data_IF_991591887317
#
_entry.id   IF_991591887317
#
_cell.length_a   1.000
_cell.length_b   1.000
_cell.length_c   1.000
_cell.angle_alpha   90.00
_cell.angle_beta   90.00
_cell.angle_gamma   90.00
#
_symmetry.space_group_name_H-M   'P 1'
#
loop_
_entity.id
_entity.type
_entity.pdbx_description
1 polymer ?
#
# COMPACT_ATOMS: atom_id res chain seq x y z
N UNK A 1 2.30 5.01 4.76
CA UNK A 1 1.60 6.15 6.04
C UNK A 1 1.70 7.22 5.62
N UNK A 2 3.10 8.06 6.11
CA UNK A 2 3.68 9.70 5.73
C UNK A 2 3.51 10.13 4.09
N UNK A 3 3.66 9.63 3.11
CA UNK A 3 3.47 9.81 2.09
C UNK A 3 1.81 10.24 1.43
N UNK A 4 0.77 9.17 2.56
CA UNK A 4 -0.80 9.22 2.15
C UNK A 4 -1.37 10.36 2.84
N UNK A 5 -0.64 10.92 3.82
CA UNK A 5 -1.10 12.04 4.82
C UNK A 5 -0.83 13.25 4.20
N UNK A 6 -2.34 14.06 3.80
CA UNK A 6 -1.45 15.45 3.80
C UNK A 6 -1.01 16.52 4.58
N UNK A 7 -0.86 17.74 4.48
CA UNK A 7 -0.44 18.62 5.74
C UNK A 7 -0.50 18.59 7.04
N UNK A 8 -1.96 18.30 7.06
CA UNK A 8 -2.88 18.93 8.51
C UNK A 8 -2.56 17.72 9.18
N UNK A 9 -3.01 16.21 8.08
CA UNK A 9 -2.73 14.93 9.16
C UNK A 9 -1.08 15.09 9.33
N UNK A 10 -0.16 15.14 9.13
CA UNK A 10 1.10 14.84 9.16
C UNK A 10 1.55 15.63 10.40
N UNK A 11 0.60 16.80 11.16
CA UNK A 11 0.84 17.23 12.72
C UNK A 11 0.06 16.15 13.21
N UNK A 12 -0.59 15.58 12.98
CA UNK A 12 -1.13 14.67 14.18
C UNK A 12 -0.09 13.26 14.43
N UNK A 13 0.10 13.07 15.89
CA UNK A 13 0.42 11.56 16.31
C UNK A 13 -0.06 10.86 15.46
N UNK A 14 1.62 10.09 14.92
CA UNK A 14 0.54 8.83 13.94
C UNK A 14 -0.12 9.08 12.84
N UNK A 15 0.20 10.14 12.04
CA UNK A 15 -0.64 10.97 10.87
C UNK A 15 -2.24 10.72 10.89
N UNK A 16 -2.48 10.44 11.96
CA UNK A 16 -3.84 10.66 12.87
C UNK A 16 -4.55 9.42 12.00
N UNK A 17 -3.45 8.04 11.98
CA UNK A 17 -4.02 6.74 11.48
C UNK A 17 -4.92 5.99 12.98
N UNK A 18 -5.53 5.15 12.53
CA UNK A 18 -6.53 4.46 13.78
C UNK A 18 -6.49 3.24 13.98
N UNK A 19 -6.13 2.90 14.88
CA UNK A 19 -5.92 1.35 14.81
C UNK A 19 -6.90 0.49 15.15
N UNK A 20 -7.51 -0.66 14.30
CA UNK A 20 -8.76 -1.78 14.90
C UNK A 20 -7.86 -2.85 15.35
N UNK A 21 -8.22 -3.17 16.31
CA UNK A 21 -7.85 -4.51 17.01
C UNK A 21 -8.31 -5.60 15.71
N UNK A 22 -6.99 -6.66 16.30
CA UNK A 22 -7.63 -8.15 15.65
C UNK A 22 -8.79 -8.94 16.21
N UNK A 23 -9.66 -9.37 15.46
CA UNK A 23 -10.78 -10.30 15.45
C UNK A 23 -11.92 -9.38 14.93
N UNK A 24 -11.69 -9.10 13.96
CA UNK A 24 -12.37 -7.38 13.09
C UNK A 24 -13.65 -8.97 12.56
N UNK A 25 -14.97 -8.57 12.47
CA UNK A 25 -16.18 -9.00 11.62
C UNK A 25 -15.45 -8.92 10.15
N UNK A 26 -16.43 -9.75 8.99
CA UNK A 26 -16.29 -9.56 7.60
C UNK A 26 -16.62 -7.79 7.37
N UNK A 27 -17.56 -6.94 7.75
CA UNK A 27 -17.72 -5.98 7.51
C UNK A 27 -17.01 -5.10 7.94
N UNK A 28 -16.20 -5.14 9.14
CA UNK A 28 -15.09 -3.76 9.81
C UNK A 28 -13.76 -4.45 8.92
N UNK A 29 -13.44 -4.99 8.57
CA UNK A 29 -12.57 -5.68 7.72
C UNK A 29 -12.82 -5.08 6.52
N UNK A 30 -13.66 -5.68 5.78
CA UNK A 30 -14.03 -4.70 4.35
C UNK A 30 -14.00 -3.10 4.53
N UNK A 31 -13.91 -2.37 5.62
CA UNK A 31 -13.94 -1.15 5.86
C UNK A 31 -12.39 -0.31 6.12
N UNK A 32 -11.64 -1.35 6.87
CA UNK A 32 -10.32 -1.41 7.31
C UNK A 32 -9.87 -1.96 5.92
N UNK A 33 -9.92 -2.66 4.75
CA UNK A 33 -9.17 -3.04 3.67
C UNK A 33 -9.41 -1.48 2.69
N UNK A 34 -10.37 -0.84 2.85
CA UNK A 34 -10.60 0.47 1.84
C UNK A 34 -9.43 1.54 2.22
N UNK A 35 -9.57 1.71 3.34
CA UNK A 35 -8.09 2.83 3.88
C UNK A 35 -6.76 2.14 3.86
N UNK A 36 -6.62 1.10 3.76
CA UNK A 36 -5.50 0.32 3.47
C UNK A 36 -4.95 0.44 1.60
N UNK A 37 -5.95 0.69 0.77
CA UNK A 37 -5.60 0.10 -0.28
C UNK A 37 -4.81 0.75 -0.94
N UNK A 38 -4.63 2.31 -0.27
CA UNK A 38 -3.52 3.11 -1.19
C UNK A 38 -2.08 3.39 -0.59
N UNK A 39 -2.27 2.76 1.21
CA UNK A 39 -0.49 2.61 2.00
C UNK A 39 -0.24 1.39 1.23
N UNK A 40 -1.16 0.26 1.31
CA UNK A 40 -0.38 -0.81 0.58
C UNK A 40 0.05 -0.67 -0.57
N UNK A 41 -0.43 0.04 -1.34
CA UNK A 41 -0.17 0.42 -2.99
C UNK A 41 1.13 0.76 -2.98
N UNK A 42 1.57 2.12 -1.88
CA UNK A 42 2.76 2.62 -2.04
C UNK A 42 3.75 2.09 -1.21
N UNK A 43 3.72 1.04 -0.26
CA UNK A 43 4.49 0.51 0.11
C UNK A 43 4.82 -0.91 -1.33
N UNK A 44 3.83 -1.21 -2.37
CA UNK A 44 4.34 -2.38 -3.07
C UNK A 44 5.23 -1.56 -4.28
N UNK A 45 5.07 -0.14 -4.40
CA UNK A 45 5.73 0.52 -5.45
C UNK A 45 7.44 0.66 -4.64
N UNK A 46 7.07 1.47 -3.39
CA UNK A 46 8.37 1.52 -2.53
C UNK A 46 9.06 -0.14 -2.35
N UNK A 47 8.90 -1.31 -2.43
CA UNK A 47 9.29 -2.15 -1.97
C UNK A 47 9.80 -2.75 -3.48
N UNK A 48 9.23 -2.80 -4.74
CA UNK A 48 10.10 -3.33 -5.76
C UNK A 48 11.19 -1.79 -6.21
N UNK A 49 10.49 -1.06 -5.88
CA UNK A 49 12.14 0.29 -6.10
C UNK A 49 12.94 0.13 -5.04
N UNK A 50 13.06 -0.83 -4.28
CA UNK A 50 14.21 -0.93 -3.46
C UNK A 50 14.48 -2.63 -3.39
N UNK A 51 13.50 -3.18 -4.66
CA UNK A 51 14.13 -5.10 -5.19
C UNK A 51 13.32 -6.17 -4.31
N UNK A 52 12.72 -5.69 -3.10
CA UNK A 52 11.80 -6.99 -2.29
C UNK A 52 10.46 -7.14 -2.69
N UNK A 53 10.64 -8.14 -2.36
CA UNK A 53 8.87 -8.64 -3.14
C UNK A 53 7.59 -8.15 -2.31
N UNK A 54 6.17 -8.01 -2.36
CA UNK A 54 5.48 -7.34 -1.60
C UNK A 54 4.36 -7.99 -1.52
N UNK A 55 3.61 -8.39 -0.56
CA UNK A 55 2.88 -9.13 -0.74
C UNK A 55 1.91 -8.42 0.55
N UNK A 56 0.77 -8.12 0.58
CA UNK A 56 -0.69 -7.35 1.03
C UNK A 56 -0.72 -8.01 2.57
N UNK A 57 -0.71 -7.53 3.66
CA UNK A 57 -1.04 -7.92 4.39
C UNK A 57 -3.10 -7.68 4.67
N UNK A 58 -3.40 -8.23 5.10
CA UNK A 58 -5.29 -8.27 5.88
C UNK A 58 -5.23 -7.94 6.76
N UNK A 59 -3.92 -8.35 7.93
CA UNK A 59 -4.30 -7.64 9.20
C UNK A 59 -5.21 -7.81 10.11
N UNK A 60 -5.59 -9.89 10.32
CA UNK A 60 -6.48 -9.74 10.70
C UNK A 60 -6.13 -11.71 11.62
N UNK A 61 -5.42 -11.63 12.13
CA UNK A 61 -4.84 -13.13 12.39
C UNK A 61 -5.99 -13.98 13.92
N UNK A 62 -6.87 -12.61 14.76
CA UNK A 62 -7.94 -13.59 15.38
C UNK A 62 -9.09 -13.68 14.96
N UNK A 63 -9.13 -12.95 13.81
CA UNK A 63 -10.77 -13.07 12.88
C UNK A 63 -10.93 -14.41 12.78
N UNK A 64 -12.57 -14.67 13.33
CA UNK A 64 -13.35 -15.54 12.90
C UNK A 64 -13.73 -16.06 11.36
N UNK A 65 -12.66 -15.47 10.55
CA UNK A 65 -12.76 -15.91 9.16
C UNK A 65 -11.20 -15.58 8.51
N UNK A 66 -11.15 -15.59 7.21
CA UNK A 66 -9.75 -16.03 6.87
C UNK A 66 -10.21 -15.04 5.23
N UNK A 67 -9.82 -14.23 5.33
CA UNK A 67 -9.94 -12.73 4.35
C UNK A 67 -9.07 -13.13 3.05
N UNK A 68 -9.92 -12.51 2.27
CA UNK A 68 -9.88 -12.77 0.86
C UNK A 68 -8.47 -12.36 0.61
N UNK A 69 -7.12 -12.50 0.47
CA UNK A 69 -5.94 -12.34 0.40
C UNK A 69 -5.90 -11.69 -1.44
N UNK A 70 -6.19 -12.67 -2.09
CA UNK A 70 -6.43 -12.14 -3.39
C UNK A 70 -7.08 -11.21 -3.82
N UNK A 71 -8.52 -11.09 -3.70
CA UNK A 71 -8.99 -10.15 -3.78
C UNK A 71 -8.74 -8.50 -3.23
N UNK A 72 -8.19 -8.60 -1.86
CA UNK A 72 -7.45 -7.66 -1.87
C UNK A 72 -6.37 -7.06 -2.20
N UNK A 73 -5.62 -8.26 -2.85
CA UNK A 73 -4.22 -7.74 -3.50
C UNK A 73 -4.65 -7.27 -4.56
N UNK A 74 -5.56 -7.68 -5.38
CA UNK A 74 -5.94 -7.23 -6.70
C UNK A 74 -6.85 -5.83 -6.68
N UNK A 75 -7.17 -5.39 -5.67
CA UNK A 75 -7.68 -3.86 -5.23
C UNK A 75 -6.48 -2.97 -4.97
N UNK A 76 -5.33 -3.63 -4.37
CA UNK A 76 -4.06 -2.81 -3.95
C UNK A 76 -3.59 -2.53 -5.73
N UNK A 77 -3.21 -3.97 -6.87
CA UNK A 77 -2.83 -3.80 -7.37
C UNK A 77 -3.64 -2.84 -8.63
N UNK A 78 -5.15 -3.00 -8.59
CA UNK A 78 -5.97 -1.67 -9.59
C UNK A 78 -5.21 -0.48 -9.20
N UNK A 79 -5.02 0.05 -7.69
CA UNK A 79 -4.49 1.53 -7.36
C UNK A 79 -2.87 1.62 -7.79
N UNK A 80 -2.13 0.58 -7.39
CA UNK A 80 -0.74 0.99 -8.12
C UNK A 80 -0.97 1.06 -9.72
N UNK A 81 -1.58 0.56 -10.32
CA UNK A 81 -1.43 0.78 -11.80
C UNK A 81 -2.09 2.07 -12.09
N UNK A 82 -3.62 2.94 -11.14
CA UNK A 82 -3.70 3.74 -11.52
C UNK A 82 -3.13 4.97 -11.22
N UNK A 83 -2.19 4.59 -10.47
CA UNK A 83 -0.80 5.82 -9.35
C UNK A 83 0.05 5.75 -10.90
N UNK A 84 0.63 4.47 -11.72
CA UNK A 84 1.48 4.90 -12.64
C UNK A 84 0.99 5.63 -13.70
N UNK A 85 -0.30 5.09 -14.39
CA UNK A 85 -0.76 5.84 -14.81
C UNK A 85 -1.12 7.56 -14.92
N UNK A 86 -1.42 7.91 -13.83
CA UNK A 86 -1.65 9.00 -13.67
C UNK A 86 -0.76 10.03 -13.21
N UNK A 87 0.80 9.31 -13.02
CA UNK A 87 1.58 10.41 -12.16
C UNK A 87 1.22 9.83 -11.37
N UNK A 88 2.92 9.40 -10.76
CA UNK A 88 2.97 9.18 -8.97
C UNK A 88 3.20 10.41 -8.18
N UNK A 89 2.35 10.67 -6.81
CA UNK A 89 2.27 12.00 -6.08
C UNK A 89 4.12 11.91 -5.30
N UNK A 90 4.28 13.67 -5.91
CA UNK A 90 5.35 14.01 -5.67
C UNK A 90 6.23 13.60 -4.56
N UNK A 91 5.87 12.82 -3.45
CA UNK A 91 6.66 12.52 -2.38
C UNK A 91 6.68 10.69 -2.96
N UNK A 92 5.80 10.44 -2.94
CA UNK A 92 6.14 8.99 -3.51
C UNK A 92 6.86 8.44 -4.41
N UNK A 93 7.01 9.49 -5.91
CA UNK A 93 7.68 9.49 -6.53
C UNK A 93 8.95 9.80 -6.33
N UNK A 94 9.24 10.93 -5.28
CA UNK A 94 10.58 11.38 -5.06
C UNK A 94 11.77 10.62 -4.22
N UNK A 95 10.89 9.35 -3.23
CA UNK A 95 11.06 8.07 -2.80
C UNK A 95 11.50 7.20 -3.68
N UNK A 96 10.89 6.81 -4.50
CA UNK A 96 10.49 5.47 -5.39
C UNK A 96 12.36 5.64 -6.42
N UNK A 97 12.29 7.09 -7.11
CA UNK A 97 13.18 7.37 -7.38
C UNK A 97 14.88 7.28 -6.93
N UNK A 98 14.51 7.52 -5.63
CA UNK A 98 15.73 7.61 -4.77
C UNK A 98 16.00 6.40 -4.72
N UNK A 99 15.23 5.55 -3.92
CA UNK A 99 15.66 4.29 -3.90
C UNK A 99 15.94 3.07 -5.06
N UNK A 100 15.49 3.34 -6.06
CA UNK A 100 15.62 3.05 -7.15
C UNK A 100 17.31 3.50 -7.89
N UNK A 101 17.80 4.57 -7.74
CA UNK A 101 18.47 4.93 -7.69
C UNK A 101 20.48 4.32 -7.19
N UNK A 102 19.77 4.22 -5.18
CA UNK A 102 20.38 3.99 -4.51
C UNK A 102 20.37 1.74 -5.28
N UNK A 103 19.35 1.16 -4.87
CA UNK A 103 19.34 -0.10 -4.88
C UNK A 103 19.65 -0.48 -6.39
N UNK A 104 20.32 0.60 -7.81
CA UNK A 104 20.32 -0.06 -9.17
C UNK A 104 19.14 -0.38 -9.42
N UNK A 105 17.80 -0.17 -9.14
CA UNK A 105 16.59 -0.91 -9.95
C UNK A 105 15.97 -0.04 -11.03
N UNK A 106 15.30 -0.05 -12.53
CA UNK A 106 15.16 0.14 -13.32
C UNK A 106 13.71 1.17 -12.91
N UNK A 107 13.38 1.22 -13.95
CA UNK A 107 12.22 2.34 -14.36
C UNK A 107 10.81 1.08 -13.87
N UNK A 108 10.11 1.31 -12.55
CA UNK A 108 9.22 0.68 -12.80
C UNK A 108 8.19 0.72 -13.60
N UNK A 109 7.50 -0.31 -14.53
CA UNK A 109 6.39 -0.53 -15.20
C UNK A 109 5.00 -1.29 -15.12
N UNK A 110 4.35 -1.45 -15.11
CA UNK A 110 2.95 -1.44 -14.63
C UNK A 110 2.97 -3.10 -14.38
N UNK A 111 3.62 -3.57 -15.38
CA UNK A 111 3.46 -5.26 -15.68
C UNK A 111 4.41 -6.19 -14.47
N UNK A 112 5.52 -5.58 -14.37
CA UNK A 112 6.10 -6.33 -12.95
C UNK A 112 5.19 -6.33 -11.63
N UNK A 113 3.89 -5.84 -11.56
CA UNK A 113 3.27 -5.67 -10.59
C UNK A 113 2.54 -7.00 -10.84
N UNK A 114 2.73 -8.09 -10.28
CA UNK A 114 1.91 -9.21 -10.63
C UNK A 114 1.28 -9.87 -9.24
N UNK A 115 -0.41 -9.45 -9.43
CA UNK A 115 -1.05 -10.47 -7.94
C UNK A 115 -0.64 -12.06 -8.40
N UNK A 116 -0.48 -12.78 -7.36
CA UNK A 116 0.08 -14.23 -7.03
C UNK A 116 -0.81 -14.61 -6.14
#
# INVERSE_FOLDING_TARGET
HWCVAGPERRLLEDFGYWYEPDGRTAQVQAEFEKVEIRPQAYEWILALSAGFPFTVSCDNLNGDFEPDRIAFMSKVHAEVVSILLQGMPPRVKMLSEAMREFYHIAPLEAEIFIVK
#
